data_IF_235475680840
#
_entry.id   IF_235475680840
#
_cell.length_a   1.000
_cell.length_b   1.000
_cell.length_c   1.000
_cell.angle_alpha   90.00
_cell.angle_beta   90.00
_cell.angle_gamma   90.00
#
_symmetry.space_group_name_H-M   'P 1'
#
loop_
_entity.id
_entity.type
_entity.pdbx_description
1 polymer ?
#
# COMPACT_ATOMS: atom_id res chain seq x y z
N UNK A 1 10.74 11.47 21.43
CA UNK A 1 9.97 11.09 19.90
C UNK A 1 9.09 10.67 19.92
N UNK A 2 7.85 11.64 19.56
CA UNK A 2 6.75 11.49 19.97
C UNK A 2 6.27 10.02 18.87
N UNK A 3 5.64 9.02 19.60
CA UNK A 3 5.59 7.74 18.60
C UNK A 3 3.91 8.52 18.37
N UNK A 4 3.92 8.40 16.10
CA UNK A 4 2.82 8.98 16.19
C UNK A 4 1.86 7.72 15.92
N UNK A 5 0.57 9.02 15.42
CA UNK A 5 -0.84 8.10 15.62
C UNK A 5 -0.80 6.48 14.66
N UNK A 6 0.06 6.53 13.40
CA UNK A 6 -0.19 5.05 12.67
C UNK A 6 0.74 4.26 13.30
N UNK A 7 1.85 4.77 14.06
CA UNK A 7 3.08 3.56 14.81
C UNK A 7 2.32 2.56 15.73
N UNK A 8 1.15 3.62 16.42
CA UNK A 8 0.17 2.92 17.76
C UNK A 8 -0.87 2.08 16.87
N UNK A 9 -1.64 2.57 15.93
CA UNK A 9 -2.46 1.58 15.01
C UNK A 9 -2.03 0.45 14.69
N UNK A 10 -0.33 0.17 14.24
CA UNK A 10 0.22 -0.78 13.55
C UNK A 10 0.41 -1.58 14.82
N UNK A 11 0.77 -1.27 16.13
CA UNK A 11 1.16 -2.09 17.37
C UNK A 11 -0.16 -2.82 17.97
N UNK A 12 -1.32 -1.30 17.83
CA UNK A 12 -2.79 -2.38 18.22
C UNK A 12 -2.88 -3.76 17.07
N UNK A 13 -2.89 -3.11 15.84
CA UNK A 13 -3.42 -4.63 15.10
C UNK A 13 -2.60 -5.71 15.08
N UNK A 14 -1.02 -5.87 15.42
CA UNK A 14 -0.34 -6.87 15.93
C UNK A 14 -0.73 -7.61 16.73
N UNK A 15 -1.03 -6.75 17.84
CA UNK A 15 -1.59 -7.30 19.57
C UNK A 15 -2.79 -8.06 19.20
N UNK A 16 -4.17 -7.79 18.79
CA UNK A 16 -5.38 -7.78 17.86
C UNK A 16 -5.09 -9.14 17.05
N UNK A 17 -4.30 -9.94 16.29
CA UNK A 17 -4.54 -10.14 15.19
C UNK A 17 -3.73 -10.94 15.15
N UNK A 18 -2.33 -11.67 15.75
CA UNK A 18 -1.13 -11.99 15.47
C UNK A 18 -1.57 -13.54 16.07
N UNK A 19 -1.34 -14.59 15.79
CA UNK A 19 -1.95 -15.66 16.00
C UNK A 19 -2.86 -16.17 15.31
N UNK A 20 -4.10 -15.17 15.13
CA UNK A 20 -5.41 -15.55 14.40
C UNK A 20 -5.31 -16.34 12.83
N UNK A 21 -6.56 -17.01 13.41
CA UNK A 21 -6.83 -17.86 11.99
C UNK A 21 -6.81 -17.34 10.66
N UNK A 22 -6.51 -17.09 9.37
CA UNK A 22 -6.61 -17.00 8.18
C UNK A 22 -7.71 -17.50 8.33
N UNK A 23 -9.38 -16.75 7.56
CA UNK A 23 -10.66 -16.76 7.18
C UNK A 23 -10.80 -18.33 6.09
N UNK A 24 -9.66 -17.85 5.16
CA UNK A 24 -9.94 -18.97 4.28
C UNK A 24 -9.31 -19.94 4.33
N UNK A 25 -7.79 -20.47 5.01
CA UNK A 25 -6.65 -21.29 4.52
C UNK A 25 -6.75 -21.62 6.20
N UNK A 26 -7.10 -21.07 7.33
CA UNK A 26 -7.41 -21.31 8.81
C UNK A 26 -5.75 -21.17 9.31
N UNK A 27 -5.01 -21.19 8.31
CA UNK A 27 -3.21 -21.02 9.26
C UNK A 27 -3.60 -19.40 9.44
N UNK A 28 -2.35 -19.63 10.83
CA UNK A 28 -2.29 -18.72 12.19
C UNK A 28 -1.49 -17.76 11.47
N UNK A 29 -1.97 -16.03 11.09
CA UNK A 29 -1.42 -15.18 11.12
C UNK A 29 -0.09 -14.57 11.90
N UNK A 30 1.25 -14.54 11.02
CA UNK A 30 2.34 -14.19 11.75
C UNK A 30 2.57 -12.87 12.40
N UNK A 31 3.31 -11.82 12.44
CA UNK A 31 3.36 -10.29 12.74
C UNK A 31 3.81 -10.00 11.49
N UNK A 32 4.27 -10.79 10.75
CA UNK A 32 4.77 -10.05 8.97
C UNK A 32 3.91 -10.05 8.08
N UNK A 33 2.64 -11.54 8.43
CA UNK A 33 1.52 -11.80 7.80
C UNK A 33 0.40 -10.25 8.24
N UNK A 34 0.28 -10.02 9.36
CA UNK A 34 -0.62 -9.15 9.95
C UNK A 34 -0.05 -7.89 9.41
N UNK A 35 1.36 -7.30 9.52
CA UNK A 35 1.38 -6.18 8.56
C UNK A 35 1.59 -5.97 7.16
N UNK A 36 1.55 -6.61 6.44
CA UNK A 36 1.21 -6.95 4.95
C UNK A 36 -0.62 -6.73 5.07
N UNK A 37 -0.88 -7.44 5.73
CA UNK A 37 -2.33 -7.29 5.49
C UNK A 37 -2.61 -6.08 6.12
N UNK A 38 -2.77 -5.39 7.35
CA UNK A 38 -2.95 -3.96 7.25
C UNK A 38 -2.55 -2.53 6.08
N UNK A 39 -1.35 -3.37 5.51
CA UNK A 39 -0.87 -2.30 4.44
C UNK A 39 -1.54 -2.43 3.33
N UNK A 40 -1.90 -3.95 3.02
CA UNK A 40 -3.32 -4.46 1.87
C UNK A 40 -4.64 -3.53 2.62
N UNK A 41 -4.88 -3.11 3.39
CA UNK A 41 -6.53 -2.30 3.66
C UNK A 41 -6.98 -3.52 4.04
N UNK A 42 -6.29 -4.81 4.25
CA UNK A 42 -7.34 -5.91 5.41
C UNK A 42 -7.44 -5.97 6.77
N UNK A 43 -6.97 -4.68 7.65
CA UNK A 43 -7.08 -4.02 8.79
C UNK A 43 -8.16 -5.23 10.17
N UNK A 44 -9.66 -5.18 9.44
CA UNK A 44 -10.89 -5.52 10.33
C UNK A 44 -10.95 -7.13 9.91
N UNK A 45 -10.00 -7.55 8.82
CA UNK A 45 -10.28 -9.49 8.35
C UNK A 45 -9.44 -9.17 8.04
N UNK A 46 -7.70 -9.93 8.45
CA UNK A 46 -6.81 -10.07 8.05
C UNK A 46 -6.73 -11.45 7.08
N UNK A 47 -6.25 -11.75 6.14
CA UNK A 47 -5.91 -12.71 5.30
C UNK A 47 -4.31 -12.96 5.28
N UNK A 48 -3.93 -13.96 5.35
CA UNK A 48 -2.53 -14.57 4.85
C UNK A 48 -1.83 -13.66 3.71
N UNK A 49 -0.90 -13.78 3.39
CA UNK A 49 -0.20 -13.11 1.82
C UNK A 49 -1.27 -13.79 0.64
N UNK A 50 -1.14 -14.79 0.44
CA UNK A 50 -1.41 -15.91 -0.19
C UNK A 50 -2.70 -15.97 -0.08
N UNK A 51 -3.99 -16.10 0.57
CA UNK A 51 -5.13 -16.02 0.50
C UNK A 51 -5.72 -14.34 -0.12
N UNK A 52 -4.85 -13.07 0.66
CA UNK A 52 -5.29 -11.75 0.00
C UNK A 52 -4.82 -11.72 -1.43
N UNK A 53 -3.64 -12.12 -2.20
CA UNK A 53 -3.33 -12.18 -3.41
C UNK A 53 -4.27 -13.03 -4.09
N UNK A 54 -4.49 -14.00 -3.93
CA UNK A 54 -5.85 -14.71 -4.74
C UNK A 54 -7.18 -14.15 -4.70
N UNK A 55 -7.68 -13.22 -3.77
CA UNK A 55 -8.81 -12.77 -3.54
C UNK A 55 -8.71 -11.22 -4.78
N UNK A 56 -7.32 -11.30 -4.91
CA UNK A 56 -7.18 -9.56 -5.44
C UNK A 56 -6.88 -9.99 -7.19
N UNK A 57 -7.21 -11.23 -7.25
CA UNK A 57 -6.12 -11.96 -8.80
C UNK A 57 -4.93 -11.27 -9.05
N UNK A 58 -4.00 -11.27 -8.29
CA UNK A 58 -2.64 -10.83 -8.65
C UNK A 58 -1.58 -11.94 -8.40
N UNK A 59 -0.35 -11.87 -8.75
CA UNK A 59 0.59 -12.82 -8.86
C UNK A 59 1.04 -12.73 -7.14
N UNK A 60 1.52 -13.78 -6.50
CA UNK A 60 1.86 -13.84 -5.36
C UNK A 60 3.63 -13.17 -5.37
N UNK A 61 4.22 -13.14 -6.17
CA UNK A 61 5.53 -12.33 -6.06
C UNK A 61 5.91 -11.11 -6.64
N UNK A 62 4.86 -10.51 -7.25
CA UNK A 62 4.55 -9.50 -7.71
C UNK A 62 4.12 -8.65 -6.75
N UNK A 63 2.92 -8.99 -5.90
CA UNK A 63 2.87 -8.20 -5.10
C UNK A 63 3.92 -8.16 -3.74
N UNK A 64 4.56 -9.44 -3.42
CA UNK A 64 5.39 -9.16 -2.77
C UNK A 64 6.60 -8.29 -3.20
N UNK A 65 7.28 -8.03 -4.35
CA UNK A 65 8.04 -7.15 -4.77
C UNK A 65 7.47 -5.69 -4.35
N UNK A 66 6.50 -5.70 -4.44
CA UNK A 66 5.34 -4.69 -4.69
C UNK A 66 5.49 -3.91 -2.97
N UNK A 67 4.95 -5.14 -1.78
CA UNK A 67 4.89 -4.51 -1.12
C UNK A 67 6.21 -4.33 -0.37
N UNK A 68 7.33 -4.91 -0.63
CA UNK A 68 8.52 -4.52 -0.42
C UNK A 68 9.13 -3.65 -0.71
N UNK A 69 8.49 -2.97 -1.53
CA UNK A 69 9.09 -1.60 -1.93
C UNK A 69 8.60 -0.51 -1.01
N UNK A 70 7.18 -0.57 -1.01
CA UNK A 70 6.24 0.10 -0.19
C UNK A 70 6.55 0.22 1.27
N UNK A 71 6.86 -0.88 1.64
CA UNK A 71 6.97 -0.90 3.41
C UNK A 71 8.48 -0.20 3.34
N UNK A 72 8.91 -0.32 2.64
CA UNK A 72 10.55 0.05 2.81
C UNK A 72 10.58 1.74 3.13
N UNK A 73 9.58 2.19 2.34
CA UNK A 73 9.70 3.87 1.95
C UNK A 73 8.82 4.27 3.25
N UNK A 74 8.57 3.47 4.37
CA UNK A 74 7.37 3.89 5.54
C UNK A 74 8.40 3.63 7.01
N UNK A 75 8.95 4.57 7.41
CA UNK A 75 9.45 4.60 9.10
C UNK A 75 8.66 4.00 9.98
N UNK A 76 7.24 4.12 10.11
CA UNK A 76 6.17 3.21 11.49
C UNK A 76 6.43 2.11 10.78
N UNK A 77 6.24 1.79 9.47
CA UNK A 77 6.26 0.05 9.12
C UNK A 77 7.89 -0.56 9.46
N UNK A 78 8.94 0.12 9.23
CA UNK A 78 10.26 -0.57 8.98
C UNK A 78 10.51 -0.45 10.79
N UNK A 79 9.98 -0.02 11.37
CA UNK A 79 10.16 0.11 13.25
C UNK A 79 9.04 -1.05 13.89
N UNK A 80 7.98 -1.20 12.89
CA UNK A 80 6.99 -2.38 13.32
C UNK A 80 7.20 -3.61 13.12
N UNK A 81 7.71 -3.69 11.67
CA UNK A 81 8.92 -4.71 10.75
C UNK A 81 9.92 -5.60 11.81
N UNK A 82 10.97 -4.49 12.34
CA UNK A 82 12.24 -4.80 12.95
C UNK A 82 11.36 -5.26 14.60
N UNK A 83 10.23 -5.21 14.86
CA UNK A 83 9.92 -6.00 16.22
C UNK A 83 9.71 -7.36 15.65
N UNK A 84 8.78 -7.35 14.59
CA UNK A 84 7.91 -8.54 14.26
C UNK A 84 9.38 -9.62 13.31
N UNK A 85 10.18 -9.35 13.23
CA UNK A 85 11.42 -10.22 13.04
C UNK A 85 11.94 -10.77 14.15
N UNK A 86 11.84 -10.16 15.52
CA UNK A 86 12.32 -10.20 16.79
C UNK A 86 11.53 -11.21 17.42
N UNK A 87 10.31 -11.22 17.01
CA UNK A 87 9.03 -12.08 18.06
C UNK A 87 8.38 -12.89 16.52
N UNK A 88 7.95 -14.20 17.90
CA UNK A 88 6.69 -15.04 17.57
C UNK A 88 6.36 -15.64 15.25
N UNK A 89 7.35 -15.53 14.70
CA UNK A 89 7.16 -16.24 13.37
C UNK A 89 8.17 -17.26 13.58
N UNK A 90 7.32 -18.77 13.09
CA UNK A 90 8.24 -19.83 13.13
C UNK A 90 8.71 -19.17 12.18
N UNK A 91 9.97 -19.91 12.39
CA UNK A 91 11.27 -19.66 11.57
C UNK A 91 11.28 -20.81 10.32
N UNK A 92 11.64 -20.77 9.49
CA UNK A 92 11.82 -19.35 8.41
C UNK A 92 10.25 -18.76 8.19
N UNK A 93 10.19 -17.52 8.32
CA UNK A 93 8.76 -17.18 7.73
C UNK A 93 8.99 -16.57 6.08
N UNK A 94 8.11 -16.95 5.52
CA UNK A 94 8.72 -16.26 4.00
C UNK A 94 8.73 -15.05 3.74
N UNK A 95 8.34 -13.95 4.39
CA UNK A 95 8.27 -12.85 4.68
C UNK A 95 9.48 -12.09 5.60
N UNK A 96 10.10 -13.14 6.22
CA UNK A 96 11.07 -12.12 7.37
C UNK A 96 11.95 -11.50 6.22
N UNK A 97 12.54 -12.15 5.47
CA UNK A 97 13.56 -11.28 4.12
C UNK A 97 12.94 -10.49 3.26
N UNK A 98 11.27 -9.88 3.37
CA UNK A 98 11.02 -9.07 2.33
C UNK A 98 11.12 -7.86 2.20
N UNK A 99 11.93 -7.12 3.45
CA UNK A 99 12.40 -5.98 3.15
C UNK A 99 13.71 -6.46 2.52
N UNK A 100 14.52 -7.03 2.76
CA UNK A 100 16.20 -7.38 2.79
C UNK A 100 15.64 -7.48 0.80
N UNK A 101 14.80 -8.13 0.29
CA UNK A 101 14.62 -8.46 -1.06
C UNK A 101 13.89 -7.42 -1.86
N UNK A 102 13.84 -6.34 -0.92
CA UNK A 102 13.84 -4.92 -2.01
C UNK A 102 14.74 -4.20 -2.50
N UNK A 103 16.07 -4.69 -2.34
CA UNK A 103 17.29 -3.82 -2.82
C UNK A 103 17.81 -3.92 -4.22
N UNK A 104 16.48 -4.66 -5.27
CA UNK A 104 16.96 -5.07 -6.55
C UNK A 104 16.34 -3.34 -7.71
N UNK A 105 16.97 -3.07 -8.72
CA UNK A 105 17.52 -2.13 -8.92
C UNK A 105 16.11 -1.31 -10.06
N UNK A 106 16.50 -0.16 -10.08
CA UNK A 106 15.61 0.53 -10.85
C UNK A 106 15.36 0.71 -12.30
N UNK A 107 15.67 -0.46 -12.88
CA UNK A 107 16.13 -0.25 -14.62
C UNK A 107 14.98 -1.27 -15.68
N UNK A 108 14.00 -1.64 -15.02
CA UNK A 108 12.94 -2.67 -16.16
C UNK A 108 11.75 -1.97 -17.11
N UNK A 109 11.58 -0.26 -16.11
CA UNK A 109 10.14 -0.01 -17.08
C UNK A 109 10.40 1.38 -17.17
N UNK A 110 11.18 1.87 -18.26
CA UNK A 110 11.41 2.96 -18.83
C UNK A 110 11.08 2.69 -20.31
N UNK A 111 10.11 1.86 -21.18
CA UNK A 111 9.74 2.72 -22.54
C UNK A 111 8.28 2.64 -22.19
N UNK A 112 7.50 3.82 -22.19
CA UNK A 112 6.20 4.12 -22.79
C UNK A 112 5.88 5.48 -23.06
N UNK A 113 6.27 6.12 -24.39
CA UNK A 113 6.96 7.32 -25.21
C UNK A 113 5.93 8.35 -24.64
N UNK A 114 6.38 9.67 -24.42
CA UNK A 114 5.83 10.55 -24.33
C UNK A 114 5.73 11.27 -26.38
N UNK A 115 4.47 11.26 -25.94
CA UNK A 115 3.85 12.51 -27.70
C UNK A 115 2.93 13.48 -27.39
N UNK A 116 3.23 14.22 -27.32
CA UNK A 116 2.67 15.60 -27.46
C UNK A 116 2.03 16.49 -28.20
N UNK A 117 0.59 16.63 -27.04
CA UNK A 117 -0.34 17.88 -27.83
C UNK A 117 -1.07 17.82 -28.57
N UNK A 118 -2.56 18.64 -28.21
CA UNK A 118 -3.55 19.35 -28.97
C UNK A 118 -4.71 19.45 -27.70
N UNK A 119 -4.79 21.23 -27.22
CA UNK A 119 -5.92 22.24 -26.98
C UNK A 119 -7.42 21.15 -27.32
N UNK A 120 -8.68 21.31 -25.52
CA UNK A 120 -9.51 22.03 -26.15
C UNK A 120 -9.73 22.59 -24.79
N UNK A 121 -10.22 24.04 -24.79
CA UNK A 121 -11.04 24.96 -24.40
C UNK A 121 -12.09 24.19 -23.16
N UNK A 122 -11.76 24.25 -21.79
CA UNK A 122 -12.61 24.61 -20.63
C UNK A 122 -11.71 25.29 -19.34
N UNK A 123 -12.29 25.76 -18.22
CA UNK A 123 -11.54 26.20 -17.00
C UNK A 123 -11.50 24.41 -16.37
N UNK A 124 -10.44 24.05 -17.04
CA UNK A 124 -9.75 22.58 -16.51
C UNK A 124 -8.93 23.17 -14.98
N UNK A 125 -9.80 23.02 -14.33
CA UNK A 125 -9.56 22.82 -12.82
C UNK A 125 -8.14 21.53 -12.51
N UNK A 126 -7.05 22.60 -12.41
CA UNK A 126 -5.81 21.58 -11.91
C UNK A 126 -5.46 21.16 -10.95
N UNK A 127 -5.45 20.13 -9.80
CA UNK A 127 -4.72 19.79 -8.85
C UNK A 127 -3.94 18.79 -9.00
N UNK A 128 -2.69 19.10 -8.45
CA UNK A 128 -1.77 18.23 -7.95
C UNK A 128 -1.65 18.05 -6.52
N UNK A 129 -1.75 16.54 -6.25
CA UNK A 129 -2.07 15.83 -5.15
C UNK A 129 -0.87 15.11 -4.70
N UNK A 130 0.89 15.60 -5.94
CA UNK A 130 1.68 14.98 -5.64
C UNK A 130 2.00 12.99 -5.59
N UNK A 131 3.00 13.10 -4.23
CA UNK A 131 3.10 11.67 -3.89
C UNK A 131 1.85 10.95 -3.27
N UNK A 132 0.75 11.66 -3.12
CA UNK A 132 -0.42 11.30 -1.93
C UNK A 132 -0.76 10.05 -2.89
N UNK A 133 -0.34 8.89 -2.20
CA UNK A 133 -1.18 7.66 -2.41
C UNK A 133 -1.42 6.56 -1.27
N UNK A 134 -2.05 5.56 -1.32
CA UNK A 134 -2.91 4.73 -0.30
C UNK A 134 -4.74 5.47 -0.13
N UNK A 135 -5.15 6.05 -0.93
CA UNK A 135 -6.56 6.57 -0.76
C UNK A 135 -6.87 7.70 -0.42
N UNK A 136 -5.80 8.37 -0.25
CA UNK A 136 -5.82 9.60 0.46
C UNK A 136 -6.08 10.55 -0.87
N UNK A 137 -5.80 10.06 -1.83
CA UNK A 137 -6.03 11.13 -3.20
C UNK A 137 -7.49 10.91 -3.32
N UNK A 138 -7.78 9.37 -3.24
CA UNK A 138 -9.27 9.38 -4.01
C UNK A 138 -10.39 10.06 -2.45
N UNK A 139 -9.65 10.30 -1.21
CA UNK A 139 -10.46 11.52 -0.21
C UNK A 139 -10.52 12.89 -0.83
N UNK A 140 -9.63 13.07 -0.84
CA UNK A 140 -9.16 14.38 -1.20
C UNK A 140 -9.61 14.85 -2.19
N UNK A 141 -9.58 14.07 -3.49
CA UNK A 141 -10.27 14.65 -4.64
C UNK A 141 -11.74 14.28 -4.33
N UNK A 142 -12.66 13.52 -3.85
CA UNK A 142 -13.87 13.71 -3.11
C UNK A 142 -14.46 15.04 -2.95
N UNK A 143 -13.26 15.15 -1.89
CA UNK A 143 -13.89 16.58 -1.29
C UNK A 143 -13.68 17.90 -2.32
N UNK A 144 -13.01 17.82 -2.56
CA UNK A 144 -12.31 18.72 -3.80
C UNK A 144 -13.80 19.02 -5.39
N UNK A 145 -14.28 17.45 -5.50
CA UNK A 145 -15.10 17.25 -6.69
C UNK A 145 -16.70 18.07 -5.99
N UNK A 146 -16.97 17.72 -4.76
CA UNK A 146 -17.63 18.34 -3.99
C UNK A 146 -18.27 19.65 -4.23
N UNK A 147 -16.86 20.74 -5.21
CA UNK A 147 -17.29 21.78 -5.36
C UNK A 147 -17.29 22.17 -6.78
N UNK A 148 -17.38 21.38 -7.20
CA UNK A 148 -17.43 21.14 -8.67
C UNK A 148 -18.75 21.10 -9.50
N UNK A 149 -18.89 22.04 -10.62
CA UNK A 149 -20.12 21.94 -11.46
C UNK A 149 -20.11 20.67 -12.19
N UNK A 150 -21.36 20.01 -12.43
CA UNK A 150 -21.37 18.58 -13.36
C UNK A 150 -21.33 19.32 -14.52
N UNK A 151 -20.17 18.48 -15.36
CA UNK A 151 -20.08 18.50 -16.29
C UNK A 151 -18.74 19.17 -16.99
N UNK A 152 -18.18 19.84 -15.57
CA UNK A 152 -16.46 20.33 -15.63
C UNK A 152 -15.76 19.11 -15.69
N UNK A 153 -14.49 19.62 -16.43
CA UNK A 153 -13.25 18.66 -16.52
C UNK A 153 -12.10 19.03 -15.02
N UNK A 154 -11.87 18.47 -14.66
CA UNK A 154 -10.47 18.55 -13.85
C UNK A 154 -9.32 17.58 -14.38
N UNK A 155 -8.31 18.05 -14.11
CA UNK A 155 -6.86 17.66 -14.79
C UNK A 155 -6.61 17.24 -12.75
N UNK A 156 -5.89 16.13 -12.67
CA UNK A 156 -5.50 14.84 -11.18
C UNK A 156 -3.97 15.06 -11.63
N UNK A 157 -2.84 15.34 -11.01
CA UNK A 157 -1.42 15.60 -11.43
C UNK A 157 -1.63 14.73 -10.17
N UNK A 158 -0.83 13.33 -10.16
CA UNK A 158 -0.33 12.94 -8.83
C UNK A 158 0.70 12.23 -9.79
N UNK A 159 2.12 11.95 -8.47
CA UNK A 159 3.33 11.69 -8.73
C UNK A 159 3.29 9.88 -7.96
N UNK A 160 2.35 9.71 -7.26
CA UNK A 160 2.17 8.48 -6.67
C UNK A 160 1.70 7.29 -7.69
N UNK A 161 2.88 6.35 -7.72
CA UNK A 161 2.44 4.75 -8.69
C UNK A 161 1.26 4.17 -8.62
N UNK A 162 0.28 4.19 -7.26
CA UNK A 162 -0.61 3.80 -7.52
C UNK A 162 -1.94 4.75 -7.54
N UNK A 163 -2.03 5.79 -8.00
CA UNK A 163 -2.42 6.81 -8.32
C UNK A 163 -3.50 7.08 -9.77
N UNK A 164 -2.86 5.71 -10.59
CA UNK A 164 -3.95 4.99 -11.73
C UNK A 164 -4.72 4.04 -11.25
N UNK A 165 -4.90 3.49 -10.44
CA UNK A 165 -6.08 3.01 -9.76
C UNK A 165 -6.66 3.49 -8.74
N UNK A 166 -6.32 4.09 -7.98
CA UNK A 166 -7.37 5.04 -7.42
C UNK A 166 -8.35 5.81 -7.93
#
# INVERSE_FOLDING_TARGET
MAETSESRQLLEALARWVGASCPDCLEPLCDHGVLCAVALGLKDLPRCLNCATKGLGRDLVATKNHLARWLAGKDCYLRAWAKADSARCKTPCLLSGLLQEAEIPAEAELAFERTDEKKNDAPMLVHDFGDMGCGDLVLELRQKLRGVAPGAVVRVIATDPGAPED
#
